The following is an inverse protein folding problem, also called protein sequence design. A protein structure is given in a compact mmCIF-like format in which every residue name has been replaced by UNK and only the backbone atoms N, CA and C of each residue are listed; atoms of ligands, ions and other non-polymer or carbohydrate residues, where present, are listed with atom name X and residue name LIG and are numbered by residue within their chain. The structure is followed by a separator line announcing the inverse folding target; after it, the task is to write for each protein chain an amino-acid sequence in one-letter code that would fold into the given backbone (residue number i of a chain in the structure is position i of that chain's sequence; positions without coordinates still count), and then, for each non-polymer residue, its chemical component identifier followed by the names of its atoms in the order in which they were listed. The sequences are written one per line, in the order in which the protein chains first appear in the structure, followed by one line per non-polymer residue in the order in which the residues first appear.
data_IF_954448846622
#
_entry.id   IF_954448846622
#
_cell.length_a   1.000
_cell.length_b   1.000
_cell.length_c   1.000
_cell.angle_alpha   90.00
_cell.angle_beta   90.00
_cell.angle_gamma   90.00
#
_symmetry.space_group_name_H-M   'P 1'
#
loop_
_entity.id
_entity.type
_entity.pdbx_description
1 polymer ?
#
# COMPACT_ATOMS: atom_id res chain seq x y z
N UNK A 1 24.55 38.48 -5.84
CA UNK A 1 25.73 37.67 -5.62
C UNK A 1 25.15 36.41 -5.74
N UNK A 2 25.55 35.24 -6.84
CA UNK A 2 24.82 34.07 -6.87
C UNK A 2 25.29 33.28 -5.39
N UNK A 3 24.22 32.59 -4.73
CA UNK A 3 24.88 31.63 -3.98
C UNK A 3 26.25 30.90 -4.10
N UNK A 4 26.86 30.35 -2.95
CA UNK A 4 27.90 29.74 -2.75
C UNK A 4 27.82 28.39 -3.39
N UNK A 5 28.41 27.81 -4.37
CA UNK A 5 28.30 26.49 -5.27
C UNK A 5 28.56 25.44 -4.23
N UNK A 6 27.80 24.39 -4.49
CA UNK A 6 27.66 23.23 -3.14
C UNK A 6 29.01 22.67 -3.41
N UNK A 7 29.51 22.04 -2.25
CA UNK A 7 30.64 21.03 -1.85
C UNK A 7 30.34 20.39 -3.01
N UNK A 8 31.35 19.61 -3.66
CA UNK A 8 31.98 18.73 -4.57
C UNK A 8 31.94 17.80 -3.57
N UNK A 9 31.28 16.30 -3.94
CA UNK A 9 31.15 15.59 -2.92
C UNK A 9 32.22 14.57 -3.35
N UNK A 10 33.26 14.19 -2.31
CA UNK A 10 34.52 13.23 -2.63
C UNK A 10 33.67 11.80 -2.66
N UNK A 11 33.27 11.27 -3.34
CA UNK A 11 32.69 9.90 -4.07
C UNK A 11 32.83 8.65 -3.26
N UNK A 12 33.45 8.88 -1.79
CA UNK A 12 34.30 8.08 -0.67
C UNK A 12 33.27 7.90 0.90
N UNK A 13 32.28 8.88 0.85
CA UNK A 13 31.43 8.56 1.81
C UNK A 13 30.19 7.33 1.65
N UNK A 14 31.11 6.32 2.48
CA UNK A 14 30.36 4.99 2.64
C UNK A 14 28.51 5.22 2.27
N UNK A 15 28.08 5.14 1.53
CA UNK A 15 27.07 4.56 0.64
C UNK A 15 26.63 3.45 1.32
N UNK A 16 25.50 3.45 2.29
CA UNK A 16 24.90 2.00 2.81
C UNK A 16 24.74 1.09 1.97
N UNK A 17 25.14 -0.19 1.77
CA UNK A 17 25.04 -0.99 0.63
C UNK A 17 23.71 -1.53 1.21
N UNK A 18 23.27 -1.00 1.55
CA UNK A 18 21.62 -1.31 1.30
C UNK A 18 21.25 -1.25 -0.15
N UNK A 19 20.34 -2.08 -0.69
CA UNK A 19 20.23 -1.55 -2.16
C UNK A 19 19.19 -0.32 -1.92
N UNK A 20 19.45 0.38 -3.31
CA UNK A 20 19.54 2.09 -3.00
C UNK A 20 18.32 1.78 -3.94
N UNK A 21 17.70 0.78 -4.81
CA UNK A 21 16.54 0.47 -5.58
C UNK A 21 15.43 0.54 -4.62
N UNK A 22 15.71 0.34 -3.23
CA UNK A 22 14.98 -0.35 -1.85
C UNK A 22 14.07 1.23 -1.65
N UNK A 23 14.72 2.10 -1.98
CA UNK A 23 14.27 3.63 -1.72
C UNK A 23 13.76 4.16 -2.75
N UNK A 24 13.24 3.69 -3.89
CA UNK A 24 12.31 4.20 -4.73
C UNK A 24 10.63 4.06 -4.11
N UNK A 25 10.09 4.50 -4.76
CA UNK A 25 8.57 4.99 -4.18
C UNK A 25 7.83 3.79 -3.78
N UNK A 26 6.39 4.03 -3.67
CA UNK A 26 5.62 2.34 -3.16
C UNK A 26 5.73 1.87 -4.28
N UNK A 27 5.83 0.27 -4.32
CA UNK A 27 5.20 -0.77 -5.31
C UNK A 27 4.03 -0.78 -5.75
N UNK A 28 3.23 -0.05 -6.29
CA UNK A 28 2.22 -0.13 -6.59
C UNK A 28 1.34 -1.55 -7.61
N UNK A 29 2.09 -2.00 -8.57
CA UNK A 29 1.59 -2.96 -9.14
C UNK A 29 0.95 -4.08 -8.25
N UNK A 30 2.29 -4.32 -7.30
CA UNK A 30 2.16 -5.55 -5.85
C UNK A 30 1.24 -4.99 -4.95
N UNK A 31 1.09 -3.83 -4.78
CA UNK A 31 0.08 -3.44 -4.00
C UNK A 31 -1.51 -4.12 -4.25
N UNK A 32 -1.46 -3.47 -5.45
CA UNK A 32 -2.91 -3.15 -6.10
C UNK A 32 -3.02 -4.61 -6.06
N UNK A 33 -2.40 -5.57 -6.59
CA UNK A 33 -2.68 -7.33 -6.88
C UNK A 33 -2.94 -7.91 -5.34
N UNK A 34 -1.76 -7.40 -4.42
CA UNK A 34 -2.20 -8.03 -3.17
C UNK A 34 -3.56 -7.74 -2.56
N UNK A 35 -4.03 -6.23 -2.59
CA UNK A 35 -5.44 -5.72 -2.04
C UNK A 35 -6.36 -6.56 -3.15
N UNK A 36 -6.15 -7.00 -4.25
CA UNK A 36 -7.33 -7.63 -4.96
C UNK A 36 -7.25 -9.00 -3.84
N UNK A 37 -6.15 -9.81 -3.97
CA UNK A 37 -5.89 -10.93 -3.49
C UNK A 37 -6.62 -11.29 -2.10
N UNK A 38 -6.55 -10.47 -1.37
CA UNK A 38 -6.76 -10.20 -0.08
C UNK A 38 -8.09 -9.95 0.15
N UNK A 39 -9.01 -9.18 -1.15
CA UNK A 39 -10.16 -8.79 -0.77
C UNK A 39 -11.16 -9.78 -0.99
N UNK A 40 -11.04 -10.36 -2.12
CA UNK A 40 -11.61 -11.62 -2.62
C UNK A 40 -12.92 -11.32 -3.05
N UNK A 41 -14.10 -11.98 -2.44
CA UNK A 41 -15.29 -11.51 -2.62
C UNK A 41 -15.89 -10.47 -1.31
N UNK A 42 -15.32 -10.15 -0.43
CA UNK A 42 -15.49 -8.65 0.41
C UNK A 42 -15.61 -7.87 -0.62
N UNK A 43 -16.70 -6.72 -0.08
CA UNK A 43 -17.14 -5.23 -0.55
C UNK A 43 -15.66 -4.21 -0.13
N UNK A 44 -15.76 -4.48 1.23
CA UNK A 44 -14.41 -3.74 1.70
C UNK A 44 -13.58 -4.59 2.78
N UNK A 45 -12.16 -3.74 2.54
CA UNK A 45 -11.51 -4.41 3.20
C UNK A 45 -10.75 -3.47 4.36
N UNK A 46 -10.11 -3.70 5.70
CA UNK A 46 -9.71 -2.76 6.32
C UNK A 46 -8.09 -2.73 6.06
N UNK A 47 -7.70 -1.36 5.47
CA UNK A 47 -6.27 -1.58 5.20
C UNK A 47 -5.31 -1.89 6.14
N UNK A 48 -5.69 -1.24 7.42
CA UNK A 48 -4.43 -2.15 8.36
C UNK A 48 -4.25 -3.58 8.13
N UNK A 49 -5.32 -4.20 8.02
CA UNK A 49 -5.54 -5.73 7.78
C UNK A 49 -4.64 -5.88 6.85
N UNK A 50 -4.67 -5.13 5.44
CA UNK A 50 -4.15 -5.52 4.15
C UNK A 50 -2.68 -5.49 4.54
N UNK A 51 -2.37 -4.46 4.86
CA UNK A 51 -0.47 -4.26 4.86
C UNK A 51 -0.48 -4.92 5.84
N UNK A 52 -0.59 -5.31 7.05
CA UNK A 52 -0.10 -6.76 7.81
C UNK A 52 -0.04 -7.68 6.96
N UNK A 53 -1.13 -8.05 6.34
CA UNK A 53 -0.70 -9.59 5.72
C UNK A 53 0.05 -9.73 4.66
N UNK A 54 0.68 -8.32 3.80
CA UNK A 54 1.36 -8.31 2.81
C UNK A 54 2.76 -8.54 3.39
N UNK A 55 3.73 -9.59 1.99
CA UNK A 55 4.93 -10.16 2.10
C UNK A 55 5.84 -8.77 2.62
N UNK A 56 7.08 -8.39 3.32
CA UNK A 56 7.72 -8.04 3.68
C UNK A 56 8.41 -7.32 2.55
N UNK A 57 8.49 -7.35 1.53
CA UNK A 57 9.04 -6.79 0.38
C UNK A 57 8.29 -5.46 -0.09
N UNK A 58 6.75 -5.73 0.21
CA UNK A 58 5.50 -4.35 0.35
C UNK A 58 5.24 -4.25 1.58
N UNK A 59 5.52 -3.96 2.94
CA UNK A 59 5.40 -3.70 3.82
C UNK A 59 6.63 -2.71 4.09
N UNK A 60 6.94 -1.92 3.05
CA UNK A 60 7.95 -1.00 3.62
C UNK A 60 7.13 0.53 4.18
N UNK A 61 7.45 1.93 4.92
CA UNK A 61 7.06 2.79 5.42
C UNK A 61 6.11 3.67 4.07
N UNK A 62 6.71 3.43 2.90
CA UNK A 62 6.04 3.99 1.36
C UNK A 62 4.94 3.31 1.10
N UNK A 63 5.30 1.70 1.09
CA UNK A 63 3.90 1.44 0.25
C UNK A 63 2.57 0.77 1.54
N UNK A 64 2.85 1.77 2.49
CA UNK A 64 1.64 1.76 3.49
C UNK A 64 1.01 3.01 2.76
N UNK A 65 1.74 4.35 2.99
CA UNK A 65 1.54 5.35 1.95
C UNK A 65 0.95 4.83 0.57
N UNK A 66 1.61 4.27 -0.22
CA UNK A 66 0.94 3.50 -1.70
C UNK A 66 -0.44 3.03 -1.27
N UNK A 67 -0.48 2.03 -0.58
CA UNK A 67 -2.21 1.48 0.00
C UNK A 67 -2.90 2.21 0.22
N UNK A 68 -2.75 3.59 1.47
CA UNK A 68 -3.60 4.60 1.54
C UNK A 68 -3.88 5.39 0.16
N UNK A 69 -2.84 5.99 -0.45
CA UNK A 69 -3.49 6.32 -1.62
C UNK A 69 -4.22 5.23 -2.84
N UNK A 70 -3.72 4.25 -2.89
CA UNK A 70 -5.07 3.33 -3.92
C UNK A 70 -6.44 3.06 -3.34
N UNK A 71 -6.16 3.40 -1.81
CA UNK A 71 -7.47 3.01 -0.70
C UNK A 71 -8.12 4.61 -0.92
N UNK A 72 -7.35 5.23 -0.95
CA UNK A 72 -8.34 6.84 -1.76
C UNK A 72 -8.61 6.80 -2.96
N UNK A 73 -8.38 6.67 -3.69
CA UNK A 73 -8.39 6.26 -4.93
C UNK A 73 -10.09 5.43 -5.66
N UNK A 74 -9.97 4.04 -4.45
CA UNK A 74 -11.18 3.53 -4.21
C UNK A 74 -12.47 4.06 -3.01
N UNK A 75 -12.28 5.21 -3.16
CA UNK A 75 -13.36 5.66 -2.15
C UNK A 75 -13.50 5.31 -0.47
N UNK A 76 -12.08 5.60 0.05
CA UNK A 76 -11.93 4.67 1.51
C UNK A 76 -12.69 5.90 2.40
N UNK A 77 -12.92 5.08 3.17
CA UNK A 77 -14.10 5.53 4.48
C UNK A 77 -12.87 5.38 5.53
N UNK A 78 -13.44 6.69 6.34
CA UNK A 78 -12.66 6.89 7.69
C UNK A 78 -13.23 5.74 8.84
N UNK A 79 -12.44 5.85 9.99
CA UNK A 79 -13.18 4.87 10.99
C UNK A 79 -12.95 5.55 12.65
N UNK A 80 -13.50 5.41 13.23
CA UNK A 80 -12.92 6.48 14.72
C UNK A 80 -12.00 5.69 15.66
N UNK A 81 -11.63 4.58 15.09
CA UNK A 81 -10.29 3.69 15.37
C UNK A 81 -9.07 4.42 15.09
N UNK A 82 -8.21 3.95 15.88
CA UNK A 82 -6.33 4.05 15.36
C UNK A 82 -5.70 2.82 15.14
N UNK A 83 -5.76 2.47 13.53
CA UNK A 83 -4.49 1.61 13.45
C UNK A 83 -3.28 1.71 13.56
N UNK A 84 -2.50 0.59 14.23
CA UNK A 84 -1.21 0.02 14.12
C UNK A 84 -0.50 -0.49 13.18
N UNK A 85 0.28 -0.26 12.52
CA UNK A 85 0.98 -1.47 11.89
C UNK A 85 2.69 -1.35 12.35
N UNK A 86 3.12 -2.39 11.89
CA UNK A 86 4.59 -2.48 11.37
C UNK A 86 5.31 -2.58 10.18
N UNK A 87 6.12 -1.72 10.12
CA UNK A 87 6.78 -1.72 8.45
C UNK A 87 8.00 -2.00 8.65
N UNK A 88 8.73 -2.50 7.60
CA UNK A 88 9.93 -2.97 7.52
C UNK A 88 11.03 -1.76 6.47
N UNK A 89 11.73 -1.49 7.57
CA UNK A 89 12.69 -0.45 6.32
C UNK A 89 13.57 -1.24 5.55
N UNK A 90 14.29 -0.88 4.27
CA UNK A 90 15.30 -1.64 3.37
C UNK A 90 16.62 -1.92 4.39
N UNK A 91 17.02 -1.69 5.82
CA UNK A 91 17.89 -1.76 6.21
C UNK A 91 17.32 -3.27 7.12
N UNK A 92 15.81 -3.99 6.92
CA UNK A 92 15.67 -4.82 8.00
C UNK A 92 14.94 -4.42 9.74
N UNK A 93 15.00 -2.88 9.67
CA UNK A 93 14.49 -3.11 11.06
C UNK A 93 13.15 -2.55 11.01
N UNK A 94 12.65 -2.45 11.78
CA UNK A 94 10.92 -2.39 12.20
C UNK A 94 10.53 -1.40 12.74
N UNK A 95 9.99 -0.56 11.93
CA UNK A 95 8.92 0.93 12.69
C UNK A 95 7.63 0.49 13.09
N UNK A 96 6.93 1.01 13.81
CA UNK A 96 5.93 1.34 14.65
C UNK A 96 4.87 2.50 13.74
N UNK A 97 3.81 1.86 12.83
CA UNK A 97 3.17 3.79 12.52
C UNK A 97 1.59 3.47 12.90
N UNK A 98 1.43 4.56 13.24
CA UNK A 98 -0.20 4.67 13.32
C UNK A 98 -0.59 5.87 12.50
N UNK A 99 -1.90 5.34 12.38
CA UNK A 99 -2.71 6.49 11.48
C UNK A 99 -4.65 6.00 11.58
N UNK A 100 -5.26 6.76 11.21
CA UNK A 100 -6.36 6.82 11.47
C UNK A 100 -6.95 5.53 10.77
N UNK A 101 -7.86 4.93 11.47
CA UNK A 101 -8.59 3.48 10.57
C UNK A 101 -8.92 3.83 9.69
N UNK A 102 -9.22 3.26 8.52
CA UNK A 102 -9.84 2.99 7.41
C UNK A 102 -10.20 1.90 6.44
N UNK A 103 -11.05 1.87 5.50
CA UNK A 103 -11.97 1.06 4.50
C UNK A 103 -11.87 1.27 3.57
N UNK A 104 -11.04 0.04 2.38
CA UNK A 104 -11.10 0.27 0.97
C UNK A 104 -12.45 -0.21 0.74
N UNK A 105 -12.58 0.09 -0.90
CA UNK A 105 -13.81 -0.79 -1.79
C UNK A 105 -12.96 -1.59 -2.39
N UNK A 106 -13.42 -2.98 -2.12
CA UNK A 106 -12.77 -4.36 -3.15
C UNK A 106 -12.60 -3.34 -4.66
N UNK A 107 -11.66 -3.31 -5.15
CA UNK A 107 -11.04 -3.39 -6.71
C UNK A 107 -11.81 -3.85 -7.84
N UNK A 108 -12.42 -5.20 -7.20
CA UNK A 108 -12.86 -6.03 -8.50
C UNK A 108 -14.13 -6.33 -7.88
N UNK A 109 -15.37 -5.37 -7.96
CA UNK A 109 -16.86 -5.46 -6.97
C UNK A 109 -17.00 -6.88 -7.34
N UNK A 110 -18.00 -7.57 -6.64
CA UNK A 110 -18.82 -8.64 -6.37
C UNK A 110 -19.16 -8.65 -7.91
N UNK A 111 -18.91 -9.56 -9.00
CA UNK A 111 -19.24 -10.52 -10.41
C UNK A 111 -21.22 -10.23 -10.08
N UNK A 112 -21.58 -9.34 -10.27
CA UNK A 112 -22.84 -9.41 -10.12
C UNK A 112 -23.56 -10.50 -10.33
N UNK A 113 -24.35 -11.01 -9.37
CA UNK A 113 -24.48 -12.28 -10.39
C UNK A 113 -25.54 -12.66 -10.98
N UNK A 114 -25.06 -13.35 -12.06
CA UNK A 114 -26.22 -13.01 -13.41
C UNK A 114 -27.40 -13.60 -13.16
N UNK A 115 -27.90 -12.60 -13.03
CA UNK A 115 -29.22 -12.38 -13.60
C UNK A 115 -29.92 -13.38 -14.25
N UNK A 116 -30.23 -14.45 -13.65
CA UNK A 116 -31.04 -16.01 -14.66
C UNK A 116 -32.08 -15.02 -15.45
N UNK A 117 -31.55 -14.88 -16.28
CA UNK A 117 -32.67 -13.98 -17.74
C UNK A 117 -32.72 -15.43 -18.61
N UNK A 118 -32.97 -16.62 -18.28
CA UNK A 118 -33.05 -17.74 -19.15
C UNK A 118 -34.08 -18.77 -18.50
N UNK A 119 -35.55 -18.54 -18.53
CA UNK A 119 -36.57 -18.96 -18.20
C UNK A 119 -37.72 -18.09 -17.40
N UNK A 120 -38.96 -18.41 -18.43
CA UNK A 120 -39.64 -19.10 -19.10
C UNK A 120 -40.42 -17.99 -19.93
N UNK A 121 -40.87 -17.92 -21.74
CA UNK A 121 -42.20 -18.25 -21.64
C UNK A 121 -42.52 -18.70 -22.85
N UNK A 122 -43.20 -19.47 -23.11
CA UNK A 122 -43.79 -19.91 -24.16
C UNK A 122 -43.88 -18.89 -25.76
#
# INVERSE_FOLDING_TARGET
QPPTPLQEWDEAEDVPSADTRAWGGPQYADLRAHLEAFAGDADEVDVAAVFRAAAERIRRPVDLLGLLEIAHDLGMTGTAEVAVVEAVRPDRTRRRLAFGGVRAANPEPPRAAEETAGSNDE
#
